data_IF_264054204195
#
_entry.id   IF_264054204195
#
_cell.length_a   1.000
_cell.length_b   1.000
_cell.length_c   1.000
_cell.angle_alpha   90.00
_cell.angle_beta   90.00
_cell.angle_gamma   90.00
#
_symmetry.space_group_name_H-M   'P 1'
#
loop_
_entity.id
_entity.type
_entity.pdbx_description
1 polymer ?
#
# COMPACT_ATOMS: atom_id res chain seq x y z
N UNK A 1 -21.57 -0.37 -10.59
CA UNK A 1 -21.03 0.84 -9.95
C UNK A 1 -19.74 0.43 -10.31
N UNK A 2 -18.82 1.75 -10.13
CA UNK A 2 -17.49 1.51 -9.95
C UNK A 2 -17.08 1.59 -8.94
N UNK A 3 -15.62 0.64 -8.59
CA UNK A 3 -14.88 1.16 -7.26
C UNK A 3 -13.18 1.59 -7.51
N UNK A 4 -13.31 2.37 -8.08
CA UNK A 4 -12.09 3.06 -8.85
C UNK A 4 -10.45 2.30 -9.14
N UNK A 5 -11.26 0.79 -9.34
CA UNK A 5 -9.96 0.11 -9.15
C UNK A 5 -8.86 -0.13 -10.19
N UNK A 6 -9.50 0.70 -11.76
CA UNK A 6 -8.59 1.45 -12.57
C UNK A 6 -8.50 0.35 -13.67
N UNK A 7 -9.20 -0.94 -13.42
CA UNK A 7 -9.12 -2.02 -14.36
C UNK A 7 -9.81 -2.04 -15.96
N UNK A 8 -10.33 -0.93 -16.15
CA UNK A 8 -10.87 -0.32 -17.16
C UNK A 8 -9.76 0.61 -18.19
N UNK A 9 -8.98 1.38 -17.13
CA UNK A 9 -7.92 2.12 -17.60
C UNK A 9 -7.17 0.82 -18.38
N UNK A 10 -6.52 0.26 -17.60
CA UNK A 10 -5.27 -1.17 -17.66
C UNK A 10 -5.97 -1.56 -18.86
N UNK A 11 -7.37 -2.39 -19.44
CA UNK A 11 -7.90 -2.85 -20.30
C UNK A 11 -8.08 -1.85 -21.70
N UNK A 12 -8.14 -0.49 -21.24
CA UNK A 12 -8.39 0.27 -23.04
C UNK A 12 -6.33 0.17 -23.39
N UNK A 13 -6.72 0.10 -24.93
CA UNK A 13 -4.90 -0.16 -25.79
C UNK A 13 -5.03 1.31 -26.30
N UNK A 14 -5.72 2.36 -26.34
CA UNK A 14 -6.07 3.54 -27.04
C UNK A 14 -5.42 4.78 -25.63
N UNK A 15 -5.82 4.28 -23.93
CA UNK A 15 -4.94 5.46 -23.26
C UNK A 15 -6.43 6.49 -23.24
N UNK A 16 -7.60 6.11 -23.67
CA UNK A 16 -8.73 7.06 -23.67
C UNK A 16 -9.55 6.76 -22.55
N UNK A 17 -9.35 5.89 -21.85
CA UNK A 17 -9.37 6.24 -20.12
C UNK A 17 -8.37 6.27 -19.40
N UNK A 18 -8.31 7.64 -18.52
CA UNK A 18 -7.06 8.17 -17.76
C UNK A 18 -7.49 8.11 -16.58
N UNK A 19 -6.61 7.86 -15.53
CA UNK A 19 -6.89 8.73 -14.12
C UNK A 19 -6.77 9.81 -13.74
N UNK A 20 -7.43 10.60 -12.60
CA UNK A 20 -6.86 11.87 -12.37
C UNK A 20 -5.70 12.60 -12.14
N UNK A 21 -4.64 13.04 -13.25
CA UNK A 21 -3.50 13.25 -12.73
C UNK A 21 -2.98 14.00 -11.73
N UNK A 22 -2.12 14.05 -10.90
CA UNK A 22 -1.75 14.91 -10.22
C UNK A 22 -0.69 15.93 -10.34
N UNK A 23 0.56 15.38 -11.77
CA UNK A 23 1.43 16.08 -12.10
C UNK A 23 1.49 17.39 -11.81
N UNK A 24 0.57 17.96 -12.13
CA UNK A 24 0.58 19.67 -12.21
C UNK A 24 0.54 20.08 -10.51
N UNK A 25 -0.11 19.80 -9.88
CA UNK A 25 -0.17 20.45 -8.59
C UNK A 25 1.28 19.89 -7.66
N UNK A 26 1.58 18.52 -7.90
CA UNK A 26 2.94 18.32 -7.15
C UNK A 26 3.86 19.49 -8.02
N UNK A 27 4.00 19.50 -8.92
CA UNK A 27 4.96 20.45 -9.77
C UNK A 27 4.75 21.50 -9.73
N UNK A 28 4.10 22.50 -9.12
CA UNK A 28 3.73 23.80 -8.44
C UNK A 28 4.31 23.69 -7.02
N UNK A 29 4.38 22.42 -6.52
CA UNK A 29 4.45 22.39 -4.89
C UNK A 29 6.10 22.46 -4.90
N UNK A 30 6.73 21.49 -5.81
CA UNK A 30 8.11 21.14 -6.02
C UNK A 30 8.73 22.83 -6.57
N UNK A 31 7.96 23.62 -7.35
CA UNK A 31 8.86 25.11 -7.50
C UNK A 31 8.20 26.05 -6.55
N UNK A 32 7.41 25.68 -5.87
CA UNK A 32 7.41 26.86 -4.64
C UNK A 32 8.12 26.27 -3.16
N UNK A 33 9.38 25.74 -3.41
CA UNK A 33 10.24 25.39 -2.52
C UNK A 33 9.38 24.80 -1.45
N UNK A 34 7.93 23.78 -1.58
CA UNK A 34 7.75 22.91 -0.25
C UNK A 34 8.46 22.00 -0.06
N UNK A 35 8.41 21.43 1.42
CA UNK A 35 8.99 20.11 1.80
C UNK A 35 7.86 19.35 1.00
N UNK A 36 8.12 18.94 -0.33
CA UNK A 36 7.59 17.89 -0.74
C UNK A 36 8.54 16.38 -0.62
N UNK A 37 7.94 15.17 -0.21
CA UNK A 37 7.99 13.93 -0.08
C UNK A 37 7.54 13.40 -0.69
N UNK A 38 8.12 11.81 -1.25
CA UNK A 38 7.65 11.06 -2.04
C UNK A 38 7.43 9.69 -0.93
N UNK A 39 6.33 9.62 -0.81
CA UNK A 39 5.84 8.21 0.25
C UNK A 39 5.31 7.14 -1.24
N UNK A 40 6.69 5.91 -1.23
CA UNK A 40 6.58 5.08 -2.06
C UNK A 40 5.84 3.60 -1.82
N UNK A 41 5.09 3.11 -2.42
CA UNK A 41 4.11 1.85 -2.70
C UNK A 41 5.19 0.78 -2.36
N UNK A 42 5.52 -0.34 -1.90
CA UNK A 42 6.60 -1.15 -1.71
C UNK A 42 6.77 -2.46 -3.15
N UNK A 43 5.29 -2.10 -3.52
CA UNK A 43 5.48 -2.17 -5.21
C UNK A 43 6.53 -1.64 -6.35
N UNK A 44 6.47 -0.57 -6.07
CA UNK A 44 7.70 0.07 -6.59
C UNK A 44 9.04 -0.16 -7.63
N UNK A 45 9.24 -1.25 -6.48
CA UNK A 45 10.36 -2.96 -6.99
C UNK A 45 10.38 -3.30 -8.33
N UNK A 46 11.09 -2.67 -9.44
CA UNK A 46 11.21 -3.87 -10.48
C UNK A 46 10.15 -3.10 -11.38
N UNK A 47 9.59 -1.73 -11.04
CA UNK A 47 8.57 -1.13 -12.26
C UNK A 47 9.25 0.12 -13.50
N UNK A 48 10.75 0.51 -12.88
CA UNK A 48 11.20 0.94 -13.75
C UNK A 48 12.39 0.78 -14.88
N UNK A 49 12.68 -0.83 -14.74
CA UNK A 49 13.83 -1.59 -15.17
C UNK A 49 14.46 -2.83 -14.32
N UNK A 50 14.65 -3.97 -15.13
CA UNK A 50 15.15 -5.11 -14.50
C UNK A 50 16.53 -5.02 -13.37
N UNK A 51 17.28 -3.91 -13.99
CA UNK A 51 18.49 -3.47 -13.16
C UNK A 51 18.59 -2.46 -12.04
N UNK A 52 17.24 -1.52 -12.29
CA UNK A 52 16.87 -0.34 -11.38
C UNK A 52 16.70 -1.06 -9.80
N UNK A 53 17.70 -0.20 -9.31
CA UNK A 53 16.91 -0.64 -7.19
C UNK A 53 16.22 0.71 -6.97
N UNK A 54 15.55 0.53 -6.10
CA UNK A 54 14.83 1.59 -5.09
C UNK A 54 15.66 2.59 -4.88
N UNK A 55 16.52 2.12 -3.98
CA UNK A 55 17.79 3.17 -4.10
C UNK A 55 17.92 4.26 -5.37
N UNK A 56 18.07 4.08 -6.11
CA UNK A 56 18.14 4.72 -7.96
C UNK A 56 17.00 5.42 -7.79
N UNK A 57 15.76 4.82 -7.57
CA UNK A 57 14.66 5.52 -7.52
C UNK A 57 14.10 7.03 -6.89
N UNK A 58 15.24 6.51 -5.38
CA UNK A 58 14.99 7.31 -4.52
C UNK A 58 15.98 8.81 -4.85
N UNK A 59 16.95 8.35 -5.61
CA UNK A 59 17.98 8.95 -6.08
C UNK A 59 17.31 10.19 -7.03
N UNK A 60 16.82 9.29 -8.23
CA UNK A 60 16.03 9.97 -9.51
C UNK A 60 15.08 10.95 -8.76
N UNK A 61 13.67 10.70 -7.47
CA UNK A 61 13.30 11.42 -7.28
C UNK A 61 13.19 12.67 -6.29
N UNK A 62 15.29 12.64 -5.63
CA UNK A 62 15.96 13.88 -5.03
C UNK A 62 16.15 14.24 -5.92
N UNK A 63 16.29 14.29 -7.37
CA UNK A 63 17.03 15.36 -8.40
C UNK A 63 15.63 15.99 -8.94
N UNK A 64 14.72 15.50 -9.08
CA UNK A 64 13.50 16.31 -9.63
C UNK A 64 12.75 17.10 -8.51
N UNK A 65 13.87 17.12 -6.85
CA UNK A 65 13.62 18.21 -5.87
C UNK A 65 12.65 17.72 -5.01
N UNK A 66 12.22 16.43 -5.10
CA UNK A 66 11.86 15.88 -3.74
C UNK A 66 12.54 16.23 -2.57
N UNK A 67 11.99 16.39 -1.10
CA UNK A 67 13.02 16.09 -0.39
C UNK A 67 13.28 15.04 0.15
N UNK A 68 12.64 14.30 0.03
CA UNK A 68 13.33 12.71 0.63
C UNK A 68 12.13 11.66 -0.05
N UNK A 69 12.44 10.55 -0.01
CA UNK A 69 11.96 9.36 0.02
C UNK A 69 11.49 8.72 0.86
N UNK A 70 10.42 8.14 1.31
CA UNK A 70 10.07 7.15 2.31
C UNK A 70 9.30 6.15 1.92
N UNK A 71 10.05 5.02 2.39
CA UNK A 71 8.73 3.51 1.91
C UNK A 71 7.13 3.77 2.91
N UNK A 72 6.61 2.87 2.18
CA UNK A 72 5.27 3.03 3.11
C UNK A 72 5.36 1.78 3.89
N UNK A 73 6.49 0.76 3.77
CA UNK A 73 6.84 -0.54 4.37
C UNK A 73 6.83 -0.16 5.71
N UNK A 74 7.41 0.83 6.22
CA UNK A 74 7.13 1.07 7.89
C UNK A 74 6.05 1.18 8.37
N UNK A 75 4.94 2.14 7.50
CA UNK A 75 3.35 1.96 8.21
C UNK A 75 2.62 0.96 7.87
N UNK A 76 3.11 -0.07 7.13
CA UNK A 76 2.73 -1.46 6.82
C UNK A 76 2.99 -2.57 7.68
N UNK A 77 4.30 -1.97 8.50
CA UNK A 77 5.10 -3.02 9.71
C UNK A 77 4.16 -2.13 10.82
N UNK A 78 3.35 -1.05 11.02
CA UNK A 78 2.48 -0.04 11.83
C UNK A 78 1.20 -1.00 12.03
N UNK A 79 0.67 -0.47 10.37
CA UNK A 79 -0.70 -1.44 10.30
C UNK A 79 -0.95 -3.13 11.03
N UNK A 80 0.58 -3.66 10.55
CA UNK A 80 -0.07 -4.81 10.88
C UNK A 80 -0.06 -4.97 12.77
N UNK A 81 0.82 -4.45 13.37
CA UNK A 81 0.56 -4.62 14.59
C UNK A 81 -0.85 -3.80 15.31
N UNK A 82 -1.40 -2.56 14.35
CA UNK A 82 -2.87 -2.30 15.28
C UNK A 82 -3.93 -3.48 14.32
N UNK A 83 -4.07 -3.96 13.25
CA UNK A 83 -4.53 -4.90 12.74
C UNK A 83 -4.82 -6.26 13.14
N UNK A 84 -3.21 -6.80 13.67
CA UNK A 84 -3.55 -7.48 14.31
C UNK A 84 -3.74 -7.58 16.07
N UNK A 85 -4.16 -6.64 16.44
CA UNK A 85 -4.66 -6.15 17.51
C UNK A 85 -6.24 -6.19 17.47
N UNK A 86 -6.67 -5.31 17.10
CA UNK A 86 -7.74 -5.49 16.45
C UNK A 86 -8.73 -6.96 15.84
N UNK A 87 -7.35 -7.66 15.43
CA UNK A 87 -8.05 -8.89 15.16
C UNK A 87 -8.52 -9.77 16.37
N UNK A 88 -6.89 -9.77 17.38
CA UNK A 88 -7.91 -11.02 18.56
C UNK A 88 -9.04 -10.30 19.33
N UNK A 89 -8.82 -8.70 19.61
CA UNK A 89 -9.79 -8.73 20.27
C UNK A 89 -11.36 -8.52 19.87
N UNK A 90 -11.33 -8.74 18.39
CA UNK A 90 -12.45 -9.05 17.43
C UNK A 90 -12.71 -10.45 17.65
N UNK A 91 -11.81 -11.56 17.56
CA UNK A 91 -11.98 -12.88 17.94
C UNK A 91 -12.68 -12.95 19.30
N UNK A 92 -11.94 -12.90 20.22
CA UNK A 92 -12.40 -12.68 21.92
C UNK A 92 -13.84 -12.41 22.17
N UNK A 93 -14.47 -11.30 21.65
CA UNK A 93 -15.26 -10.50 21.31
C UNK A 93 -16.39 -11.68 20.51
N UNK A 94 -15.97 -12.46 19.90
CA UNK A 94 -17.06 -13.29 19.16
C UNK A 94 -17.29 -13.14 18.23
N UNK A 95 -16.84 -12.19 16.88
CA UNK A 95 -16.69 -12.02 15.34
C UNK A 95 -16.32 -13.63 14.85
N UNK A 96 -16.94 -14.05 14.00
CA UNK A 96 -16.95 -15.04 13.35
C UNK A 96 -15.31 -14.86 12.37
N UNK A 97 -15.32 -13.57 11.75
CA UNK A 97 -13.69 -13.23 11.27
C UNK A 97 -13.72 -11.52 10.77
N UNK A 98 -12.87 -11.21 10.42
CA UNK A 98 -12.26 -9.84 10.07
C UNK A 98 -11.46 -9.85 8.39
N UNK A 99 -12.54 -8.71 7.85
CA UNK A 99 -11.18 -8.47 6.50
C UNK A 99 -10.69 -7.57 6.40
N UNK A 100 -9.59 -7.29 5.89
CA UNK A 100 -8.68 -6.21 6.01
C UNK A 100 -9.03 -4.82 5.46
N UNK A 101 -8.29 -3.96 5.82
CA UNK A 101 -8.87 -2.38 5.40
C UNK A 101 -7.83 -1.70 4.10
N UNK A 102 -6.54 -2.13 4.02
CA UNK A 102 -5.51 -1.73 3.13
C UNK A 102 -5.83 -1.48 1.79
N UNK A 103 -6.70 -2.20 1.01
CA UNK A 103 -6.99 -2.47 0.10
C UNK A 103 -8.25 -1.53 -0.56
N UNK A 104 -8.21 -0.10 -0.56
CA UNK A 104 -9.44 0.38 -0.94
C UNK A 104 -10.60 0.34 -2.00
N UNK A 105 -10.12 -0.25 -2.89
CA UNK A 105 -11.28 -1.01 -3.95
C UNK A 105 -11.70 -2.20 -3.15
N UNK A 106 -11.31 -2.78 -2.34
CA UNK A 106 -11.60 -4.21 -1.75
C UNK A 106 -12.85 -3.70 -0.66
N UNK A 107 -12.17 -2.59 -0.07
CA UNK A 107 -12.76 -1.88 1.08
C UNK A 107 -14.47 -1.18 0.13
N UNK A 108 -14.08 -0.24 -1.18
CA UNK A 108 -15.21 0.11 -1.51
C UNK A 108 -16.25 -1.37 -2.00
N UNK A 109 -15.63 -2.39 -2.61
CA UNK A 109 -16.57 -3.43 -3.15
C UNK A 109 -17.33 -3.82 -2.47
N UNK A 110 -16.94 -3.88 -1.06
CA UNK A 110 -17.61 -4.71 0.22
C UNK A 110 -18.79 -3.55 0.94
N UNK A 111 -18.47 -2.08 0.48
CA UNK A 111 -19.37 -1.24 0.79
C UNK A 111 -20.61 -1.21 -0.08
N UNK A 112 -20.46 -1.01 -1.56
CA UNK A 112 -21.39 -1.28 -2.46
C UNK A 112 -22.27 -2.43 -2.38
N UNK A 113 -21.94 -3.92 -2.43
CA UNK A 113 -22.19 -5.18 -3.04
C UNK A 113 -22.63 -5.52 -1.57
N UNK A 114 -22.27 -5.66 -0.34
CA UNK A 114 -22.15 -6.63 0.60
C UNK A 114 -22.38 -5.52 2.21
N UNK A 115 -23.22 -4.73 2.19
CA UNK A 115 -23.17 -3.84 3.04
C UNK A 115 -23.69 -4.04 4.41
N UNK A 116 -23.99 -5.62 4.25
CA UNK A 116 -24.36 -6.63 5.85
C UNK A 116 -22.87 -6.98 5.88
N UNK A 117 -21.86 -6.29 4.95
CA UNK A 117 -20.48 -7.32 5.45
C UNK A 117 -19.68 -6.12 6.12
N UNK A 118 -20.14 -4.36 5.77
CA UNK A 118 -19.33 -3.54 6.43
C UNK A 118 -18.55 -2.93 7.76
N UNK A 119 -19.07 -4.05 8.83
CA UNK A 119 -18.23 -4.13 10.17
C UNK A 119 -17.85 -5.20 9.83
N UNK A 120 -17.29 -6.29 9.07
CA UNK A 120 -16.23 -7.09 9.72
C UNK A 120 -14.60 -6.44 8.93
N UNK A 121 -14.97 -5.34 8.20
CA UNK A 121 -13.59 -4.48 7.75
C UNK A 121 -12.87 -4.02 9.21
N UNK A 122 -11.56 -4.20 8.79
CA UNK A 122 -10.81 -3.77 10.03
C UNK A 122 -10.93 -2.29 10.34
N UNK A 123 -10.77 -1.67 11.11
CA UNK A 123 -10.91 -0.23 11.06
C UNK A 123 -9.47 0.87 10.93
N UNK A 124 -8.50 -0.31 11.02
CA UNK A 124 -7.00 0.05 10.75
C UNK A 124 -7.18 0.84 9.40
N UNK A 125 -6.16 1.83 9.45
CA UNK A 125 -5.95 2.75 8.47
C UNK A 125 -5.17 1.95 7.40
N UNK A 126 -5.04 2.48 5.99
CA UNK A 126 -3.61 1.77 5.28
C UNK A 126 -2.81 2.33 5.65
N UNK A 127 -1.44 1.36 5.13
CA UNK A 127 -0.10 2.03 5.00
C UNK A 127 -0.13 2.87 4.30
N UNK A 128 -0.40 3.54 3.72
CA UNK A 128 -0.32 4.81 2.61
C UNK A 128 -0.86 5.52 3.57
N UNK A 129 -2.02 6.23 4.27
CA UNK A 129 -2.52 6.71 5.29
C UNK A 129 -1.37 7.05 6.64
N UNK A 130 -1.09 5.66 7.36
CA UNK A 130 -0.30 5.92 7.99
C UNK A 130 1.23 6.54 8.33
N UNK A 131 2.22 5.73 6.92
CA UNK A 131 3.22 6.47 6.83
C UNK A 131 2.73 8.10 6.62
N UNK A 132 1.70 8.30 6.01
CA UNK A 132 1.64 9.96 5.66
C UNK A 132 1.27 11.03 6.92
N UNK A 133 0.57 9.91 7.67
CA UNK A 133 0.29 11.00 9.38
C UNK A 133 1.51 11.18 10.06
N UNK A 134 2.75 10.14 9.93
CA UNK A 134 3.62 9.86 10.44
C UNK A 134 4.70 10.91 9.63
N UNK A 135 5.01 10.83 8.50
CA UNK A 135 5.84 12.39 8.04
C UNK A 135 5.34 13.70 8.54
N UNK A 136 3.70 13.90 8.21
CA UNK A 136 3.57 15.24 8.63
C UNK A 136 3.90 15.19 10.41
N UNK A 137 3.66 14.62 10.92
CA UNK A 137 4.15 14.55 12.37
C UNK A 137 5.12 15.13 12.37
N UNK A 138 6.28 14.13 11.48
CA UNK A 138 7.71 14.92 11.56
C UNK A 138 8.23 16.23 10.97
N UNK A 139 7.03 16.59 10.12
CA UNK A 139 7.22 18.09 9.48
C UNK A 139 6.06 18.43 8.86
N UNK A 140 5.28 19.32 9.72
CA UNK A 140 3.96 20.32 9.72
C UNK A 140 3.76 20.68 8.38
N UNK A 141 4.80 21.02 7.80
CA UNK A 141 4.65 21.74 6.42
C UNK A 141 4.80 20.99 5.06
N UNK A 142 4.77 19.33 5.26
CA UNK A 142 5.11 18.45 4.67
C UNK A 142 4.00 18.37 3.48
N UNK A 143 4.36 18.45 2.29
CA UNK A 143 3.29 18.08 1.12
C UNK A 143 3.55 16.55 0.99
N UNK A 144 3.01 15.40 0.99
CA UNK A 144 3.32 14.02 1.20
C UNK A 144 2.25 13.69 -0.40
N UNK A 145 3.46 13.10 -1.02
CA UNK A 145 2.90 13.05 -2.53
C UNK A 145 3.36 11.17 -2.45
N UNK A 146 1.77 10.53 -2.77
CA UNK A 146 1.92 8.85 -2.35
C UNK A 146 2.30 8.57 -3.58
N UNK A 147 3.12 7.76 -4.26
CA UNK A 147 3.21 7.23 -5.64
C UNK A 147 3.58 5.65 -5.70
N UNK A 148 2.59 4.89 -6.57
CA UNK A 148 2.42 3.67 -6.25
C UNK A 148 1.30 3.14 -7.36
N UNK A 149 0.58 1.81 -7.60
CA UNK A 149 0.24 0.97 -8.72
C UNK A 149 -1.12 1.34 -8.67
N UNK A 150 -1.80 2.49 -8.17
CA UNK A 150 -3.21 1.99 -7.88
C UNK A 150 -3.87 3.45 -7.60
N UNK A 151 -5.04 2.91 -8.45
CA UNK A 151 -6.05 4.44 -9.28
C UNK A 151 -6.65 4.72 -7.85
N UNK A 152 -7.35 3.63 -7.36
CA UNK A 152 -7.84 3.89 -6.52
C UNK A 152 -7.78 4.13 -4.92
N UNK A 153 -6.13 4.44 -4.89
CA UNK A 153 -5.51 5.28 -3.45
C UNK A 153 -6.38 6.92 -4.05
N UNK A 154 -5.83 7.36 -4.96
CA UNK A 154 -6.55 8.74 -5.51
C UNK A 154 -7.82 8.74 -4.64
N UNK A 155 -8.91 7.91 -4.76
CA UNK A 155 -9.98 8.00 -3.91
C UNK A 155 -9.96 8.12 -2.99
N UNK A 156 -8.73 7.53 -1.80
CA UNK A 156 -8.98 6.95 -0.26
C UNK A 156 -8.94 8.13 0.24
N UNK A 157 -7.63 9.33 -0.79
CA UNK A 157 -7.59 10.47 0.05
C UNK A 157 -8.48 11.41 0.53
N UNK A 158 -9.96 11.29 -0.43
CA UNK A 158 -11.02 12.20 -0.50
C UNK A 158 -11.83 11.66 0.45
N UNK A 159 -11.46 10.43 1.01
CA UNK A 159 -12.54 9.86 2.42
C UNK A 159 -12.92 10.51 3.90
N UNK A 160 -13.99 10.61 4.19
CA UNK A 160 -13.77 11.68 5.50
C UNK A 160 -12.96 10.58 6.42
N UNK A 161 -12.50 11.01 7.47
CA UNK A 161 -11.64 10.34 8.80
C UNK A 161 -10.05 10.68 7.83
N UNK A 162 -9.59 10.70 6.55
CA UNK A 162 -8.53 10.10 6.05
C UNK A 162 -7.45 11.67 5.27
N UNK A 163 -8.07 12.64 5.54
CA UNK A 163 -7.61 13.51 4.41
C UNK A 163 -6.80 14.68 5.06
N UNK A 164 -6.57 14.04 6.33
CA UNK A 164 -5.45 14.91 7.07
C UNK A 164 -4.29 14.08 6.58
N UNK A 165 -3.75 12.79 5.82
CA UNK A 165 -2.47 12.25 5.72
C UNK A 165 -1.55 12.58 4.57
N UNK A 166 -2.45 12.60 3.32
CA UNK A 166 -2.02 12.59 1.98
C UNK A 166 -2.57 14.02 1.11
N UNK A 167 -1.50 14.73 0.74
CA UNK A 167 -1.90 15.93 -0.40
C UNK A 167 -2.01 15.24 -1.48
N UNK A 168 -1.32 14.32 -2.60
CA UNK A 168 -1.17 14.19 -4.00
C UNK A 168 -1.11 12.45 -4.03
N UNK A 169 -1.53 11.93 -4.76
CA UNK A 169 -1.28 10.39 -5.49
C UNK A 169 -0.69 10.25 -6.79
N UNK A 170 0.39 10.10 -7.04
CA UNK A 170 0.77 10.07 -8.23
C UNK A 170 0.95 8.29 -8.89
N UNK A 171 0.64 7.93 -10.04
CA UNK A 171 0.90 6.22 -10.77
C UNK A 171 2.48 6.23 -10.70
N UNK A 172 2.87 5.10 -10.93
CA UNK A 172 3.84 4.74 -11.29
C UNK A 172 4.56 5.27 -13.08
N UNK A 173 3.45 5.53 -13.61
CA UNK A 173 3.76 6.05 -15.40
C UNK A 173 3.38 7.84 -14.74
N UNK A 174 3.03 8.45 -14.33
CA UNK A 174 3.07 9.85 -13.57
C UNK A 174 4.33 10.14 -13.40
N UNK A 175 5.18 9.26 -12.25
CA UNK A 175 6.54 9.39 -12.33
C UNK A 175 7.62 9.26 -13.12
N UNK A 176 7.79 8.20 -14.36
CA UNK A 176 7.99 8.05 -15.07
C UNK A 176 7.62 8.88 -16.54
N UNK A 177 7.11 9.29 -16.32
CA UNK A 177 6.72 10.64 -17.53
C UNK A 177 7.75 11.94 -16.54
N UNK A 178 7.51 12.10 -15.48
CA UNK A 178 8.29 13.27 -14.70
C UNK A 178 9.50 13.02 -14.90
N UNK A 179 10.64 11.71 -14.71
CA UNK A 179 11.98 11.32 -14.61
C UNK A 179 12.10 11.79 -15.99
N UNK A 180 11.29 11.58 -16.85
CA UNK A 180 11.69 11.93 -18.38
C UNK A 180 11.84 13.48 -18.75
N UNK A 181 10.56 14.25 -18.49
CA UNK A 181 10.51 15.35 -18.34
C UNK A 181 11.75 16.61 -18.11
N UNK A 182 12.41 15.64 -16.97
CA UNK A 182 13.89 16.06 -16.51
C UNK A 182 15.15 15.14 -16.95
N UNK A 183 14.89 14.96 -17.85
CA UNK A 183 16.36 14.02 -18.34
C UNK A 183 16.74 13.20 -17.70
N UNK A 184 15.72 12.78 -16.70
CA UNK A 184 16.81 11.53 -15.54
C UNK A 184 16.61 10.43 -15.85
N UNK A 185 17.59 9.83 -15.92
CA UNK A 185 18.31 8.08 -16.40
C UNK A 185 18.55 7.28 -14.93
N UNK A 186 17.11 7.08 -14.50
CA UNK A 186 17.44 6.15 -13.28
C UNK A 186 18.25 5.26 -13.45
N UNK A 187 19.07 4.63 -14.23
CA UNK A 187 19.97 3.33 -14.05
C UNK A 187 21.50 3.96 -13.84
N UNK A 188 21.21 5.38 -13.90
CA UNK A 188 22.23 6.00 -13.48
C UNK A 188 22.20 7.05 -12.36
N UNK A 189 21.58 6.80 -11.98
CA UNK A 189 21.22 7.15 -10.56
C UNK A 189 22.24 6.23 -9.39
N UNK A 190 22.35 7.04 -8.28
CA UNK A 190 23.16 6.91 -6.91
C UNK A 190 22.23 5.59 -6.43
N UNK A 191 22.74 4.66 -5.97
CA UNK A 191 21.72 3.41 -4.77
C UNK A 191 21.35 3.77 -3.43
N UNK A 192 21.19 4.57 -3.06
CA UNK A 192 20.95 5.27 -1.83
C UNK A 192 20.26 4.26 -1.11
N UNK A 193 20.68 3.85 -0.03
CA UNK A 193 20.07 3.08 1.14
C UNK A 193 18.40 3.07 1.14
N UNK A 194 17.66 2.27 1.31
CA UNK A 194 16.18 2.24 1.99
C UNK A 194 15.80 1.08 2.81
N UNK A 195 15.98 1.70 4.00
CA UNK A 195 15.64 0.65 5.33
C UNK A 195 14.34 1.17 5.98
N UNK A 196 13.63 1.80 5.70
CA UNK A 196 12.48 2.26 6.25
C UNK A 196 11.15 0.94 6.84
N UNK A 197 11.21 0.11 5.70
CA UNK A 197 10.38 -0.81 6.31
C UNK A 197 11.24 -2.44 6.62
N UNK A 198 9.96 -3.33 7.32
CA UNK A 198 10.57 -4.99 7.53
C UNK A 198 10.61 -5.49 5.84
N UNK A 199 11.12 -7.28 5.72
CA UNK A 199 10.70 -7.83 5.01
C UNK A 199 9.58 -8.13 4.83
N UNK A 200 8.54 -7.89 5.83
CA UNK A 200 7.05 -8.74 5.80
C UNK A 200 6.81 -7.08 5.32
N UNK A 201 7.02 -6.35 6.16
CA UNK A 201 6.27 -4.72 5.44
C UNK A 201 6.38 -4.24 4.08
N UNK A 202 7.58 -5.19 3.46
CA UNK A 202 7.83 -4.73 1.88
C UNK A 202 6.73 -5.71 1.27
N UNK A 203 6.75 -7.20 1.91
CA UNK A 203 5.69 -8.43 1.48
C UNK A 203 4.33 -7.58 1.18
N UNK A 204 3.86 -6.71 1.58
CA UNK A 204 2.36 -6.03 1.46
C UNK A 204 1.98 -5.76 0.33
N UNK A 205 2.93 -5.93 -0.86
CA UNK A 205 2.74 -5.08 -1.90
C UNK A 205 2.28 -6.70 -2.59
N UNK A 206 2.30 -7.90 -2.31
CA UNK A 206 2.07 -9.08 -3.00
C UNK A 206 1.02 -9.60 -2.17
N UNK A 207 -0.21 -10.39 -2.99
CA UNK A 207 -1.10 -11.13 -2.63
C UNK A 207 -1.01 -12.14 -0.88
N UNK A 208 -1.21 -11.97 0.08
CA UNK A 208 -0.94 -12.89 0.86
C UNK A 208 -0.11 -12.25 2.05
N UNK A 209 0.26 -11.00 1.54
CA UNK A 209 1.65 -10.38 2.23
C UNK A 209 1.20 -9.79 3.83
N UNK A 210 -0.17 -9.05 3.66
CA UNK A 210 -0.21 -8.95 4.95
C UNK A 210 -1.28 -9.66 6.30
N UNK A 211 -1.26 -11.14 5.43
CA UNK A 211 -1.56 -12.26 6.36
C UNK A 211 -0.85 -12.50 6.63
N UNK A 212 0.75 -12.83 5.86
CA UNK A 212 1.76 -13.38 6.61
C UNK A 212 2.21 -12.06 7.57
N UNK A 213 2.13 -10.87 7.50
CA UNK A 213 2.86 -10.01 8.55
C UNK A 213 1.73 -10.16 10.06
N UNK A 214 0.34 -10.39 9.62
CA UNK A 214 -0.62 -10.63 10.72
C UNK A 214 0.40 -11.80 11.99
N UNK A 215 0.19 -13.05 11.09
CA UNK A 215 0.53 -14.32 11.22
C UNK A 215 2.11 -14.40 12.38
N UNK A 216 3.46 -13.03 11.42
CA UNK A 216 4.12 -13.24 12.05
C UNK A 216 3.98 -12.54 13.70
N UNK A 217 3.53 -11.47 13.31
CA UNK A 217 3.43 -10.48 14.82
C UNK A 217 2.65 -11.34 15.75
N UNK A 218 1.35 -12.24 15.64
CA UNK A 218 0.76 -13.59 16.69
C UNK A 218 2.06 -14.43 16.67
N UNK A 219 2.58 -14.50 16.34
CA UNK A 219 3.93 -15.65 16.62
C UNK A 219 5.04 -14.89 17.36
N UNK A 220 5.57 -13.77 17.26
CA UNK A 220 5.98 -13.48 17.83
C UNK A 220 5.99 -12.82 19.20
N UNK A 221 5.23 -12.06 19.16
CA UNK A 221 4.07 -11.66 20.80
C UNK A 221 3.35 -12.87 21.49
N UNK A 222 3.79 -14.42 21.24
CA UNK A 222 3.25 -15.52 21.60
C UNK A 222 1.56 -15.49 21.82
N UNK A 223 0.74 -14.32 21.11
CA UNK A 223 -0.97 -14.53 20.99
C UNK A 223 -1.51 -15.87 21.34
N UNK A 224 -2.33 -16.25 21.87
CA UNK A 224 -3.07 -17.82 22.07
C UNK A 224 -4.49 -17.50 21.02
N UNK A 225 -4.21 -17.59 19.96
CA UNK A 225 -4.90 -16.97 19.27
C UNK A 225 -5.50 -18.10 17.62
N UNK A 226 -6.36 -18.55 17.55
CA UNK A 226 -6.22 -19.39 16.34
C UNK A 226 -6.50 -18.38 14.75
N UNK A 227 -5.17 -18.44 14.48
CA UNK A 227 -5.20 -17.65 12.98
C UNK A 227 -5.50 -18.92 11.60
N UNK A 228 -6.45 -18.23 11.15
CA UNK A 228 -6.88 -19.23 9.81
C UNK A 228 -7.20 -18.23 8.62
N UNK A 229 -6.26 -17.78 7.75
CA UNK A 229 -6.03 -16.87 6.87
C UNK A 229 -6.63 -17.55 5.69
N UNK A 230 -7.01 -16.58 5.00
CA UNK A 230 -7.62 -16.64 3.80
C UNK A 230 -7.15 -15.78 2.57
N UNK A 231 -6.28 -16.19 1.43
CA UNK A 231 -5.76 -15.37 0.96
C UNK A 231 -6.71 -14.76 -0.30
N UNK A 232 -6.49 -13.99 -0.39
CA UNK A 232 -8.26 -13.53 -1.97
C UNK A 232 -7.47 -12.71 -2.90
N UNK A 233 -6.98 -12.67 -4.08
CA UNK A 233 -6.62 -11.70 -4.82
C UNK A 233 -7.52 -11.60 -6.13
N UNK A 234 -7.86 -10.62 -7.23
CA UNK A 234 -8.70 -10.62 -8.36
C UNK A 234 -10.10 -10.39 -8.16
N UNK A 235 -10.67 -9.76 -9.12
CA UNK A 235 -12.09 -9.48 -8.60
C UNK A 235 -13.16 -11.06 -8.85
N UNK A 236 -12.22 -11.69 -9.59
CA UNK A 236 -13.67 -12.58 -9.96
C UNK A 236 -13.26 -13.70 -8.49
N UNK A 237 -12.26 -13.93 -8.39
CA UNK A 237 -12.38 -14.54 -6.47
C UNK A 237 -12.87 -14.11 -5.78
N UNK A 238 -12.62 -12.51 -5.55
CA UNK A 238 -13.33 -12.02 -4.32
C UNK A 238 -14.69 -11.67 -4.55
N UNK A 239 -15.09 -11.95 -5.40
CA UNK A 239 -16.79 -12.24 -6.08
C UNK A 239 -17.35 -13.56 -5.31
N UNK A 240 -16.51 -14.65 -5.75
CA UNK A 240 -17.10 -15.99 -5.06
C UNK A 240 -17.06 -15.95 -3.71
N UNK A 241 -15.68 -15.43 -3.37
CA UNK A 241 -15.79 -15.61 -1.50
C UNK A 241 -16.42 -14.55 -0.70
N UNK A 242 -17.01 -12.96 -1.37
CA UNK A 242 -17.86 -12.65 -0.66
C UNK A 242 -19.31 -13.18 -0.33
N UNK A 243 -19.74 -14.20 -2.05
CA UNK A 243 -21.01 -14.70 -1.70
C UNK A 243 -21.06 -15.82 -0.94
N UNK A 244 -19.69 -16.58 -0.70
CA UNK A 244 -19.56 -17.80 0.56
C UNK A 244 -19.83 -17.28 2.41
N UNK A 245 -18.75 -15.59 1.89
CA UNK A 245 -18.77 -15.36 3.22
C UNK A 245 -20.32 -14.26 3.71
N UNK A 246 -21.44 -14.34 2.76
CA UNK A 246 -22.58 -14.12 3.48
C UNK A 246 -23.29 -15.06 3.35
N UNK A 247 -22.85 -16.39 3.83
CA UNK A 247 -23.74 -17.20 3.84
C UNK A 247 -22.92 -18.29 4.90
N UNK A 248 -22.31 -17.22 6.04
CA UNK A 248 -21.42 -17.83 6.61
C UNK A 248 -20.30 -19.18 6.71
N UNK A 249 -20.25 -19.75 5.34
CA UNK A 249 -19.80 -20.81 4.86
C UNK A 249 -18.05 -20.97 4.57
N UNK A 250 -17.69 -19.99 5.35
CA UNK A 250 -15.86 -19.47 5.65
C UNK A 250 -15.00 -20.59 6.06
N UNK A 251 -14.01 -21.10 5.44
CA UNK A 251 -13.10 -22.03 6.08
C UNK A 251 -12.08 -20.90 6.73
N UNK A 252 -12.19 -19.93 7.24
CA UNK A 252 -11.08 -19.32 8.25
C UNK A 252 -12.06 -17.98 8.85
N UNK A 253 -11.09 -16.90 9.48
CA UNK A 253 -11.10 -15.55 10.39
C UNK A 253 -10.54 -14.86 10.30
N UNK A 254 -9.84 -14.75 9.18
CA UNK A 254 -8.98 -13.64 8.32
C UNK A 254 -9.28 -13.62 7.04
N UNK A 255 -9.87 -12.69 6.31
CA UNK A 255 -10.02 -12.57 5.30
C UNK A 255 -8.75 -11.34 4.73
N UNK A 256 -7.66 -12.01 4.02
CA UNK A 256 -6.88 -10.86 2.64
C UNK A 256 -7.56 -10.62 1.43
N UNK A 257 -8.33 -9.28 1.05
CA UNK A 257 -8.81 -9.38 0.03
C UNK A 257 -7.66 -8.37 -0.38
N UNK A 258 -7.48 -8.72 -2.06
CA UNK A 258 -6.72 -7.58 -2.89
C UNK A 258 -7.46 -7.80 -4.50
N UNK A 259 -7.97 -6.28 -4.80
CA UNK A 259 -9.06 -6.18 -5.67
C UNK A 259 -8.01 -7.10 -7.06
N UNK A 260 -6.85 -6.39 -7.35
CA UNK A 260 -5.84 -7.06 -8.11
C UNK A 260 -5.32 -8.15 -8.26
N UNK A 261 -5.25 -8.88 -9.21
CA UNK A 261 -4.43 -10.82 -9.37
C UNK A 261 -3.28 -10.28 -8.54
N UNK A 262 -3.00 -11.34 -7.82
CA UNK A 262 -1.41 -11.32 -6.88
C UNK A 262 -0.96 -9.95 -6.61
N UNK A 263 -2.18 -9.17 -5.95
CA UNK A 263 -1.95 -8.04 -5.21
C UNK A 263 -1.49 -6.71 -5.73
N UNK A 264 -1.05 -5.29 -4.94
CA UNK A 264 -0.61 -4.76 -5.61
C UNK A 264 0.64 -3.90 -6.55
N UNK A 265 1.57 -5.24 -6.68
CA UNK A 265 2.06 -5.76 -8.17
C UNK A 265 2.04 -5.78 -8.92
N UNK A 266 0.50 -6.59 -9.27
CA UNK A 266 -0.17 -6.86 -10.46
C UNK A 266 -1.65 -5.55 -10.63
N UNK A 267 -1.18 -4.20 -9.95
CA UNK A 267 -2.26 -2.79 -10.18
C UNK A 267 -2.62 -2.28 -11.47
N UNK A 268 -3.78 -1.86 -11.23
CA UNK A 268 -4.11 -1.12 -12.47
C UNK A 268 -2.90 -0.22 -13.33
N UNK A 269 -2.07 0.32 -12.30
CA UNK A 269 -1.02 1.88 -12.97
C UNK A 269 0.62 0.48 -12.82
N UNK A 270 0.22 -0.58 -12.37
CA UNK A 270 1.31 -0.78 -12.56
C UNK A 270 2.13 -0.67 -14.37
N UNK A 271 3.77 -0.75 -14.62
CA UNK A 271 3.93 -1.01 -15.98
C UNK A 271 4.96 -1.81 -16.36
N UNK A 272 5.09 -2.56 -15.36
CA UNK A 272 6.24 -3.77 -15.67
C UNK A 272 5.50 -4.94 -14.93
N UNK A 273 5.55 -6.22 -16.13
CA UNK A 273 5.04 -7.81 -15.95
C UNK A 273 5.16 -7.94 -14.85
N UNK A 274 3.82 -8.61 -14.07
CA UNK A 274 3.52 -8.90 -12.36
C UNK A 274 4.77 -10.08 -12.12
N UNK A 275 4.98 -10.95 -12.78
CA UNK A 275 6.47 -12.20 -13.01
C UNK A 275 7.55 -11.55 -12.58
N UNK A 276 8.07 -10.22 -12.99
CA UNK A 276 9.29 -9.79 -12.92
C UNK A 276 8.98 -8.63 -11.90
N UNK A 277 7.98 -7.76 -11.30
CA UNK A 277 7.73 -7.15 -10.06
C UNK A 277 7.53 -8.20 -8.99
N UNK A 278 7.48 -9.41 -8.90
CA UNK A 278 7.14 -10.10 -8.30
C UNK A 278 8.68 -10.44 -7.95
N UNK A 279 9.60 -10.96 -8.66
CA UNK A 279 10.99 -11.59 -8.32
C UNK A 279 11.50 -9.69 -7.85
N UNK A 280 11.82 -9.07 -8.58
CA UNK A 280 12.46 -7.88 -8.11
C UNK A 280 11.38 -7.07 -6.44
N UNK A 281 10.53 -7.29 -6.10
CA UNK A 281 9.93 -7.13 -4.93
C UNK A 281 10.73 -8.27 -3.75
N UNK A 282 10.42 -9.92 -4.40
CA UNK A 282 10.90 -10.56 -3.04
C UNK A 282 12.71 -10.58 -2.59
N UNK A 283 13.35 -9.85 -4.38
CA UNK A 283 14.66 -9.82 -3.70
C UNK A 283 14.82 -8.69 -2.75
N UNK A 284 14.30 -7.75 -3.05
CA UNK A 284 14.41 -6.43 -2.19
C UNK A 284 13.71 -6.57 -1.07
N UNK A 285 12.93 -7.26 -0.62
CA UNK A 285 12.15 -7.76 1.09
C UNK A 285 13.58 -8.49 1.31
N UNK A 286 14.18 -9.50 0.53
CA UNK A 286 15.37 -10.26 1.32
C UNK A 286 16.22 -9.39 1.75
N UNK A 287 16.68 -8.81 1.08
CA UNK A 287 17.63 -7.94 1.10
C UNK A 287 17.68 -6.84 2.41
N UNK A 288 16.08 -6.67 3.07
CA UNK A 288 16.08 -5.94 4.16
C UNK A 288 17.09 -6.05 5.24
N UNK A 289 17.45 -5.70 6.19
CA UNK A 289 18.15 -5.78 7.45
C UNK A 289 17.32 -6.00 8.21
N UNK A 290 15.94 -5.45 8.81
CA UNK A 290 15.09 -6.32 9.11
C UNK A 290 14.04 -7.25 8.61
N UNK A 291 14.06 -8.01 9.59
CA UNK A 291 12.94 -9.47 8.67
C UNK A 291 11.27 -9.93 9.41
N UNK A 292 11.39 -9.46 10.59
CA UNK A 292 10.38 -9.38 10.85
C UNK A 292 9.67 -8.08 11.71
N UNK A 293 8.39 -8.02 11.40
CA UNK A 293 7.69 -6.79 11.81
C UNK A 293 8.00 -6.02 12.62
N UNK A 294 8.25 -6.61 14.02
CA UNK A 294 8.63 -6.43 15.30
C UNK A 294 10.38 -5.91 15.43
N UNK A 295 10.76 -6.26 14.28
CA UNK A 295 13.01 -5.94 14.18
C UNK A 295 12.80 -4.66 13.87
N UNK A 296 11.59 -3.64 13.11
CA UNK A 296 11.52 -2.48 12.82
C UNK A 296 11.32 -1.17 13.70
N UNK A 297 12.58 -0.67 14.33
CA UNK A 297 12.66 0.44 14.68
C UNK A 297 11.81 1.84 15.21
N UNK A 298 11.69 1.86 13.44
CA UNK A 298 10.57 3.00 13.41
C UNK A 298 9.07 2.68 14.15
N UNK A 299 8.60 1.60 14.46
CA UNK A 299 7.56 1.31 14.78
C UNK A 299 7.77 2.16 16.37
N UNK A 300 8.48 2.59 16.93
CA UNK A 300 8.70 3.27 18.11
C UNK A 300 7.72 4.71 17.74
N UNK A 301 7.77 5.06 16.95
CA UNK A 301 7.53 6.42 16.23
C UNK A 301 6.15 6.65 15.51
N UNK A 302 5.51 4.94 15.53
CA UNK A 302 3.94 5.00 15.39
C UNK A 302 3.25 5.12 16.41
N UNK A 303 3.67 5.22 17.45
CA UNK A 303 2.55 4.65 19.06
C UNK A 303 2.13 5.86 19.22
N UNK A 304 2.18 6.97 18.79
CA UNK A 304 1.13 7.96 18.87
C UNK A 304 0.40 8.88 17.47
N UNK A 305 0.58 8.20 16.46
CA UNK A 305 -0.24 8.47 15.26
C UNK A 305 -1.26 7.29 14.99
N UNK A 306 -2.47 8.48 14.49
CA UNK A 306 -3.78 7.54 14.66
C UNK A 306 -4.05 6.31 13.66
N UNK A 307 -3.88 5.55 13.94
CA UNK A 307 -4.26 4.41 13.15
C UNK A 307 -5.42 4.16 12.70
N UNK A 308 -6.42 4.20 13.29
CA UNK A 308 -7.83 4.25 13.60
C UNK A 308 -8.02 5.13 12.13
N UNK A 309 -9.66 4.68 11.73
CA UNK A 309 -9.78 5.31 10.46
C UNK A 309 -10.86 6.52 10.76
#
# INVERSE_FOLDING_TARGET
>A
ECISCGACMKACPFGAISDRSYIVPVMKSLKNNKNVYALVAPAISGQFGPKVTVGQVKDGLMKIGFKNMVEAACGADAVTCHEAEEFVERMEKGDNFMTNSCCPAFVSYIEKKFPDQVEKISGTVSPMIATGRWIKKKDKDAVVVFVGPCTAKKSEIGREGLKDAIDYVLTFEEIAAMLGAYEIEVEQCEDIEVEDGSALGRGFAQGGGLSAAVEDYIKSKNIDVEFKPVKISGYQNLRKFMLLAKNNKLPGNFFEGMMCEGGCIGGAASTAPQMKTKMALNKFAKAAKKQQVLDNDILEEFKDIELEK
#
